data_IF_172319730941
#
_entry.id   IF_172319730941
#
_cell.length_a   1.000
_cell.length_b   1.000
_cell.length_c   1.000
_cell.angle_alpha   90.00
_cell.angle_beta   90.00
_cell.angle_gamma   90.00
#
_symmetry.space_group_name_H-M   'P 1'
#
loop_
_entity.id
_entity.type
_entity.pdbx_description
1 polymer ?
#
# COMPACT_ATOMS: atom_id res chain seq x y z
N UNK A 1 -2.14 -5.76 3.63
CA UNK A 1 -1.19 -5.19 2.32
C UNK A 1 0.02 -5.72 1.91
N UNK A 2 0.23 -6.04 0.97
CA UNK A 2 1.10 -7.04 0.52
C UNK A 2 1.78 -6.50 -0.67
N UNK A 3 1.60 -5.69 -0.89
CA UNK A 3 2.16 -4.66 -2.57
C UNK A 3 1.94 -3.01 -2.48
N UNK A 4 2.67 -2.42 -3.07
CA UNK A 4 2.88 -0.83 -3.26
C UNK A 4 1.86 -0.83 -3.86
N UNK A 5 1.37 -1.24 -4.88
CA UNK A 5 -0.05 -0.84 -5.32
C UNK A 5 -1.19 -1.17 -4.47
N UNK A 6 -1.16 -2.04 -3.49
CA UNK A 6 -2.24 -1.56 -2.43
C UNK A 6 -2.05 -0.61 -1.67
N UNK A 7 -0.76 -0.36 -0.83
CA UNK A 7 -0.55 0.79 -0.31
C UNK A 7 -0.78 2.15 -0.55
N UNK A 8 -0.61 2.32 -1.97
CA UNK A 8 -0.85 3.42 -2.64
C UNK A 8 -2.33 3.87 -2.58
N UNK A 9 -2.77 2.83 -2.42
CA UNK A 9 -4.49 3.08 -2.92
C UNK A 9 -5.36 2.95 -1.59
N UNK A 10 -4.38 3.44 -0.32
CA UNK A 10 -5.27 3.85 0.69
C UNK A 10 -4.82 5.10 1.40
N UNK A 11 -5.89 5.51 2.30
CA UNK A 11 -5.79 7.24 2.48
C UNK A 11 -4.92 7.14 4.43
N UNK A 12 -4.25 8.13 3.87
CA UNK A 12 -3.38 8.41 5.41
C UNK A 12 -4.66 8.07 6.67
N UNK A 13 -5.88 8.03 6.52
CA UNK A 13 -6.89 8.02 7.74
C UNK A 13 -6.91 6.39 7.95
N UNK A 14 -7.39 5.42 6.75
CA UNK A 14 -6.97 4.43 6.69
C UNK A 14 -5.62 3.64 7.21
N UNK A 15 -4.74 4.13 6.91
CA UNK A 15 -3.33 3.95 7.17
C UNK A 15 -3.27 3.99 8.95
N UNK A 16 -3.73 4.99 9.49
CA UNK A 16 -3.85 5.37 10.95
C UNK A 16 -5.08 4.43 11.42
N UNK A 17 -5.49 4.19 11.04
CA UNK A 17 -6.20 3.17 11.89
C UNK A 17 -5.66 1.94 11.95
N UNK A 18 -4.63 1.33 11.58
CA UNK A 18 -4.14 -0.23 11.56
C UNK A 18 -3.65 -0.17 12.93
N UNK A 19 -4.23 -1.50 13.80
CA UNK A 19 -3.27 -1.43 14.73
C UNK A 19 -1.63 -1.38 15.30
N UNK A 20 -1.01 -0.49 15.57
CA UNK A 20 0.07 -0.29 16.28
C UNK A 20 0.70 0.62 14.79
N UNK A 21 0.37 1.13 14.10
CA UNK A 21 0.60 1.92 13.23
C UNK A 21 0.14 3.25 13.47
N UNK A 22 1.43 4.25 13.71
CA UNK A 22 1.02 5.78 14.02
C UNK A 22 1.58 6.73 12.95
N UNK A 23 1.39 8.14 13.20
CA UNK A 23 1.85 9.59 12.56
C UNK A 23 3.71 8.82 12.24
N UNK A 24 4.47 8.52 13.24
CA UNK A 24 6.23 8.22 12.71
C UNK A 24 5.94 7.10 11.58
N UNK A 25 5.51 6.16 11.57
CA UNK A 25 5.20 5.02 10.24
C UNK A 25 4.68 5.72 9.40
N UNK A 26 3.40 6.19 9.20
CA UNK A 26 2.83 6.68 8.43
C UNK A 26 4.35 8.10 7.42
N UNK A 27 4.75 9.11 7.93
CA UNK A 27 5.59 9.91 7.33
C UNK A 27 6.37 9.34 6.70
N UNK A 28 7.64 8.15 7.78
CA UNK A 28 8.60 7.22 7.04
C UNK A 28 8.19 6.39 5.63
N UNK A 29 6.66 5.80 6.00
CA UNK A 29 5.85 5.62 4.59
C UNK A 29 6.03 6.40 3.50
N UNK A 30 5.44 7.31 4.07
CA UNK A 30 5.39 8.91 2.69
C UNK A 30 6.68 9.15 2.31
N UNK A 31 7.48 8.95 2.99
CA UNK A 31 8.44 9.59 2.51
C UNK A 31 9.25 8.39 1.32
N UNK A 32 9.48 7.03 1.50
CA UNK A 32 9.55 6.31 1.10
C UNK A 32 8.98 6.55 -0.94
N UNK A 33 7.21 6.94 -0.14
CA UNK A 33 6.65 6.78 -1.33
C UNK A 33 6.77 8.09 -2.36
N UNK A 34 7.49 8.99 -2.00
CA UNK A 34 7.75 10.08 -2.74
C UNK A 34 9.33 10.21 -3.54
N UNK A 35 10.01 9.11 -2.99
CA UNK A 35 11.38 8.82 -3.28
C UNK A 35 10.93 8.06 -4.55
N UNK A 36 9.59 7.37 -5.22
CA UNK A 36 9.71 6.79 -6.15
C UNK A 36 8.36 7.24 -6.78
N UNK A 37 8.01 8.75 -6.76
CA UNK A 37 7.11 9.15 -7.32
C UNK A 37 5.78 9.01 -7.11
N UNK A 38 5.55 7.98 -5.76
CA UNK A 38 4.02 7.43 -5.27
C UNK A 38 3.46 8.85 -4.67
N UNK A 39 2.42 8.53 -4.22
CA UNK A 39 1.44 8.96 -2.86
C UNK A 39 0.42 8.35 -2.12
N UNK A 40 -0.02 8.70 -1.10
CA UNK A 40 -0.97 7.44 -0.57
C UNK A 40 -2.48 8.32 -1.29
N UNK A 41 -3.70 7.50 -1.27
CA UNK A 41 -4.71 7.82 -1.96
C UNK A 41 -5.02 7.82 -3.39
N UNK A 42 -3.54 7.26 -4.41
CA UNK A 42 -4.10 7.37 -5.56
C UNK A 42 -5.01 6.60 -5.87
N UNK A 43 -5.47 6.67 -7.06
CA UNK A 43 -6.05 5.20 -7.82
C UNK A 43 -5.54 4.68 -8.77
N UNK A 44 -4.68 3.16 -8.87
CA UNK A 44 -4.56 2.46 -9.89
C UNK A 44 -5.36 1.74 -10.65
N UNK A 45 -5.57 2.05 -12.16
CA UNK A 45 -6.38 1.43 -12.78
C UNK A 45 -6.01 -0.12 -13.43
N UNK A 46 -6.62 -0.69 -13.05
CA UNK A 46 -6.18 -2.69 -13.98
C UNK A 46 -4.96 -3.05 -12.64
N UNK A 47 -5.04 -2.59 -11.50
CA UNK A 47 -4.03 -3.26 -10.27
C UNK A 47 -5.17 -4.10 -9.81
N UNK A 48 -4.84 -5.56 -9.79
CA UNK A 48 -5.47 -6.59 -8.87
C UNK A 48 -4.35 -7.30 -8.52
N UNK A 49 -4.43 -7.54 -6.99
CA UNK A 49 -3.35 -8.52 -6.03
C UNK A 49 -3.16 -9.97 -6.71
N UNK A 50 -4.19 -10.53 -7.94
CA UNK A 50 -3.88 -11.77 -8.18
C UNK A 50 -3.81 -11.83 -9.41
N UNK A 51 -3.11 -10.69 -10.31
CA UNK A 51 -2.38 -10.92 -11.10
C UNK A 51 -0.81 -10.75 -10.91
N UNK A 52 -0.50 -10.48 -9.60
CA UNK A 52 0.85 -10.24 -9.04
C UNK A 52 0.97 -11.86 -7.89
N UNK A 53 -0.22 -12.46 -7.60
CA UNK A 53 0.22 -13.03 -6.66
C UNK A 53 0.66 -14.49 -7.26
N UNK A 54 1.43 -15.52 -6.94
CA UNK A 54 2.07 -16.49 -7.86
C UNK A 54 0.81 -17.73 -7.72
N UNK A 55 0.12 -18.57 -8.47
CA UNK A 55 -0.69 -18.89 -8.93
C UNK A 55 -0.68 -19.96 -7.33
N UNK A 56 -1.53 -19.90 -6.39
CA UNK A 56 -1.52 -20.76 -5.35
C UNK A 56 -1.27 -22.61 -5.46
N UNK A 57 -0.09 -22.85 -5.36
CA UNK A 57 0.26 -24.32 -5.38
C UNK A 57 -0.91 -24.46 -4.42
N UNK A 58 -1.65 -25.34 -5.24
CA UNK A 58 -2.53 -26.41 -4.20
C UNK A 58 -1.55 -27.35 -3.37
N UNK A 59 -2.09 -27.46 -2.30
CA UNK A 59 -1.19 -28.34 -1.61
C UNK A 59 -1.53 -29.45 -1.59
#
# INVERSE_FOLDING_TARGET
>A
IKYIGELVQKSEQEMLKTKNFGKKSLNEIKDVLVGMGFSLGMKIDGFTPEKFSPPRKED
#
